data_IF_068480809528
#
_entry.id   IF_068480809528
#
_cell.length_a   1.000
_cell.length_b   1.000
_cell.length_c   1.000
_cell.angle_alpha   90.00
_cell.angle_beta   90.00
_cell.angle_gamma   90.00
#
_symmetry.space_group_name_H-M   'P 1'
#
loop_
_entity.id
_entity.type
_entity.pdbx_description
1 polymer ?
#
# COMPACT_ATOMS: atom_id res chain seq x y z
N UNK A 1 31.18 -13.11 -0.27
CA UNK A 1 31.53 -11.63 0.19
C UNK A 1 31.42 -9.65 -1.31
N UNK A 2 31.84 -10.84 -2.55
CA UNK A 2 31.73 -9.82 -3.52
C UNK A 2 30.41 -9.41 -3.52
N UNK A 3 29.39 -10.39 -3.43
CA UNK A 3 27.54 -10.10 -3.96
C UNK A 3 26.98 -8.87 -2.90
N UNK A 4 27.21 -9.81 -1.38
CA UNK A 4 27.49 -8.40 -0.18
C UNK A 4 27.34 -7.04 -1.11
N UNK A 5 28.94 -6.86 -1.22
CA UNK A 5 29.52 -5.25 -1.54
C UNK A 5 28.63 -5.02 -2.83
N UNK A 6 28.51 -5.13 -4.06
CA UNK A 6 27.51 -5.27 -5.03
C UNK A 6 25.92 -4.66 -4.21
N UNK A 7 25.66 -5.75 -4.04
CA UNK A 7 23.95 -5.43 -2.94
C UNK A 7 23.91 -4.14 -2.26
N UNK A 8 25.16 -3.79 -1.43
CA UNK A 8 24.92 -2.70 -0.48
C UNK A 8 25.50 -1.26 -1.20
N UNK A 9 26.20 -1.31 -2.80
CA UNK A 9 26.38 -0.52 -3.25
C UNK A 9 25.04 0.50 -4.12
N UNK A 10 24.39 -1.07 -4.50
CA UNK A 10 23.14 -1.22 -5.08
C UNK A 10 22.27 -0.24 -4.31
N UNK A 11 21.80 -0.60 -2.77
CA UNK A 11 21.60 0.39 -2.27
C UNK A 11 21.21 1.65 -1.33
N UNK A 12 22.33 1.68 -2.12
CA UNK A 12 22.97 3.57 -1.82
C UNK A 12 22.04 4.23 -2.53
N UNK A 13 21.36 4.09 -3.31
CA UNK A 13 20.54 4.56 -4.28
C UNK A 13 19.37 4.70 -3.51
N UNK A 14 18.93 5.95 -3.54
CA UNK A 14 17.82 6.59 -3.21
C UNK A 14 16.24 6.43 -3.66
N UNK A 15 16.45 7.08 -5.42
CA UNK A 15 15.26 7.15 -6.31
C UNK A 15 15.20 5.63 -6.91
N UNK A 16 13.97 5.52 -6.68
CA UNK A 16 13.53 3.71 -6.98
C UNK A 16 13.82 3.23 -8.44
N UNK A 17 13.69 4.25 -9.46
CA UNK A 17 13.64 3.68 -10.60
C UNK A 17 15.26 3.16 -10.80
N UNK A 18 16.30 3.96 -9.84
CA UNK A 18 17.62 4.37 -10.36
C UNK A 18 18.03 2.82 -9.31
N UNK A 19 17.24 3.06 -8.24
CA UNK A 19 17.90 1.66 -7.32
C UNK A 19 17.68 0.28 -7.86
N UNK A 20 16.35 0.28 -8.55
CA UNK A 20 15.83 -0.89 -9.10
C UNK A 20 17.19 -1.23 -10.39
N UNK A 21 17.36 -0.38 -11.32
CA UNK A 21 18.23 -0.57 -12.21
C UNK A 21 19.39 -0.88 -11.42
N UNK A 22 20.30 -0.42 -10.62
CA UNK A 22 21.42 -0.63 -10.14
C UNK A 22 21.20 -2.37 -9.13
N UNK A 23 20.10 -2.68 -9.01
CA UNK A 23 19.54 -4.16 -7.85
C UNK A 23 20.28 -5.11 -8.70
N UNK A 24 18.93 -4.82 -10.70
CA UNK A 24 19.59 -5.30 -11.29
C UNK A 24 20.57 -5.67 -11.68
N UNK A 25 21.33 -4.63 -12.13
CA UNK A 25 22.91 -4.96 -12.60
C UNK A 25 23.49 -5.34 -11.29
N UNK A 26 23.78 -5.48 -10.50
CA UNK A 26 23.81 -5.91 -9.60
C UNK A 26 23.76 -7.28 -9.09
N UNK A 27 22.34 -8.08 -9.34
CA UNK A 27 22.09 -9.49 -9.50
C UNK A 27 22.59 -9.80 -10.96
N UNK A 28 22.80 -9.54 -11.96
CA UNK A 28 23.34 -10.00 -12.95
C UNK A 28 24.55 -9.90 -13.29
N UNK A 29 25.49 -8.94 -12.80
CA UNK A 29 27.06 -9.36 -12.37
C UNK A 29 27.08 -10.36 -11.15
N UNK A 30 26.73 -11.04 -10.17
CA UNK A 30 27.10 -11.94 -9.30
C UNK A 30 26.50 -13.11 -9.78
N UNK A 31 24.99 -12.99 -10.61
CA UNK A 31 25.31 -14.29 -11.71
C UNK A 31 26.36 -15.15 -12.62
N UNK A 32 26.88 -13.69 -13.48
CA UNK A 32 28.30 -13.96 -13.96
C UNK A 32 28.93 -14.64 -13.73
N UNK A 33 29.51 -13.65 -11.98
CA UNK A 33 30.67 -14.56 -11.51
C UNK A 33 30.57 -16.03 -10.88
N UNK A 34 28.85 -16.42 -10.70
CA UNK A 34 28.55 -17.52 -10.31
C UNK A 34 29.12 -18.64 -11.21
N UNK A 35 28.62 -18.41 -12.65
CA UNK A 35 28.70 -19.10 -13.92
C UNK A 35 29.79 -19.21 -14.37
N UNK A 36 31.05 -18.36 -14.19
CA UNK A 36 32.24 -18.45 -14.46
C UNK A 36 33.31 -19.28 -13.16
N UNK A 37 32.62 -19.28 -12.04
CA UNK A 37 32.99 -20.52 -11.04
C UNK A 37 32.15 -22.11 -11.32
N UNK A 38 31.53 -22.08 -11.66
CA UNK A 38 30.53 -23.24 -11.91
C UNK A 38 29.69 -23.23 -11.48
N UNK A 39 28.87 -22.69 -10.76
CA UNK A 39 27.85 -22.62 -10.30
C UNK A 39 26.40 -22.76 -10.61
N UNK A 40 25.47 -23.40 -10.34
CA UNK A 40 24.39 -22.92 -11.32
C UNK A 40 22.94 -21.80 -10.84
N UNK A 41 23.37 -21.36 -11.77
CA UNK A 41 22.42 -19.53 -11.43
C UNK A 41 21.32 -19.87 -10.91
N UNK A 42 20.81 -21.31 -11.42
CA UNK A 42 18.91 -21.13 -11.56
C UNK A 42 18.90 -21.62 -9.67
N UNK A 43 19.77 -22.03 -9.10
CA UNK A 43 19.76 -22.79 -7.16
C UNK A 43 20.47 -21.67 -6.70
N UNK A 44 20.96 -20.36 -7.89
CA UNK A 44 21.50 -18.90 -6.84
C UNK A 44 20.30 -17.86 -6.55
N UNK A 45 19.45 -18.20 -7.12
CA UNK A 45 18.27 -17.16 -7.31
C UNK A 45 17.52 -16.79 -5.63
N UNK A 46 17.31 -18.17 -4.62
CA UNK A 46 16.60 -17.68 -3.42
C UNK A 46 17.75 -17.17 -2.25
N UNK A 47 19.06 -17.25 -3.11
CA UNK A 47 19.97 -16.76 -1.97
C UNK A 47 20.86 -15.42 -2.52
N UNK A 48 20.41 -15.19 -3.59
CA UNK A 48 20.45 -13.57 -3.95
C UNK A 48 19.10 -13.03 -3.22
N UNK A 49 18.06 -13.33 -2.98
CA UNK A 49 17.15 -12.97 -2.59
C UNK A 49 17.23 -12.38 -1.21
N UNK A 50 17.86 -13.74 -0.20
CA UNK A 50 18.06 -13.67 0.92
C UNK A 50 19.34 -12.74 1.58
N UNK A 51 20.34 -12.55 0.59
CA UNK A 51 21.40 -11.58 0.07
C UNK A 51 20.84 -9.96 0.08
N UNK A 52 19.75 -10.01 -0.31
CA UNK A 52 19.31 -8.53 -0.71
C UNK A 52 18.70 -8.51 0.97
N UNK A 53 17.66 -9.30 1.33
CA UNK A 53 16.94 -9.10 2.54
C UNK A 53 17.90 -8.83 4.13
N UNK A 54 19.55 -9.53 3.85
CA UNK A 54 20.12 -9.38 4.37
C UNK A 54 21.02 -7.70 4.57
N UNK A 55 21.38 -7.57 3.18
CA UNK A 55 21.70 -6.00 3.79
C UNK A 55 21.25 -5.41 3.83
N UNK A 56 19.27 -5.02 3.19
CA UNK A 56 18.76 -4.00 3.57
C UNK A 56 18.08 -4.24 4.72
N UNK A 57 17.82 -4.90 5.83
CA UNK A 57 17.47 -5.61 6.67
C UNK A 57 18.60 -4.97 7.86
N UNK A 58 19.97 -5.68 8.03
CA UNK A 58 20.79 -5.41 8.29
C UNK A 58 21.24 -4.09 8.28
N UNK A 59 20.97 -3.20 7.47
CA UNK A 59 21.48 -1.70 7.12
C UNK A 59 20.45 -0.84 8.16
N UNK A 60 19.27 -1.09 8.32
CA UNK A 60 17.83 -0.47 8.62
C UNK A 60 17.95 -0.91 10.13
N UNK A 61 18.35 -1.81 10.45
CA UNK A 61 18.79 -1.83 12.23
C UNK A 61 20.16 -1.44 12.39
N UNK A 62 21.06 -1.51 12.13
CA UNK A 62 22.33 -0.88 12.50
C UNK A 62 22.40 0.51 12.24
N UNK A 63 21.41 1.15 11.56
CA UNK A 63 21.63 2.85 11.10
C UNK A 63 20.54 3.53 11.42
N UNK A 64 19.20 2.83 11.91
CA UNK A 64 18.14 3.34 11.11
C UNK A 64 17.50 4.47 10.59
N UNK A 65 18.20 4.12 9.61
CA UNK A 65 18.04 4.91 8.01
C UNK A 65 17.62 3.60 7.09
N UNK A 66 16.54 3.95 6.22
CA UNK A 66 15.48 3.45 5.25
C UNK A 66 16.31 3.40 3.72
N UNK A 67 15.95 2.59 2.98
CA UNK A 67 16.32 2.51 1.77
C UNK A 67 16.13 3.45 0.79
N UNK A 68 15.38 4.81 1.39
CA UNK A 68 14.99 6.22 0.92
C UNK A 68 15.69 7.46 1.43
N UNK A 69 16.13 7.12 2.37
CA UNK A 69 16.81 7.99 3.69
C UNK A 69 15.98 8.54 4.30
N UNK A 70 14.88 8.25 4.95
CA UNK A 70 14.17 8.43 6.20
C UNK A 70 14.48 7.50 7.49
N UNK A 71 14.09 8.23 8.52
CA UNK A 71 14.34 7.67 9.39
C UNK A 71 13.20 6.80 9.68
N UNK A 72 12.68 5.63 10.91
CA UNK A 72 11.85 4.78 11.11
C UNK A 72 10.45 5.36 11.38
N UNK A 73 10.01 6.54 11.09
CA UNK A 73 8.67 7.38 11.86
C UNK A 73 8.47 8.51 10.83
N UNK A 74 8.84 8.91 10.03
CA UNK A 74 8.95 10.03 9.21
C UNK A 74 7.91 9.17 8.13
N UNK A 75 6.94 9.81 7.60
CA UNK A 75 5.84 9.51 6.46
C UNK A 75 6.77 10.33 5.57
N UNK A 76 6.23 9.72 4.29
CA UNK A 76 6.28 10.58 3.41
C UNK A 76 5.69 11.77 2.64
N UNK A 77 6.18 12.97 2.12
CA UNK A 77 5.55 14.36 1.76
C UNK A 77 4.16 13.62 1.19
N UNK A 78 3.13 13.99 1.79
CA UNK A 78 1.76 13.89 1.39
C UNK A 78 1.02 15.30 0.52
N UNK A 79 0.39 15.17 -0.66
CA UNK A 79 -0.11 16.20 -1.44
C UNK A 79 -1.75 15.74 -1.79
N UNK A 80 -2.36 16.65 -1.07
CA UNK A 80 -3.90 16.30 -1.54
C UNK A 80 -4.84 17.05 -2.37
N UNK A 81 -5.17 16.91 -2.67
CA UNK A 81 -5.87 18.38 -3.91
C UNK A 81 -7.54 17.76 -4.21
N UNK A 82 -8.71 18.31 -4.32
CA UNK A 82 -10.16 18.10 -4.07
C UNK A 82 -10.25 18.61 -5.46
N UNK A 83 -11.58 18.85 -5.93
CA UNK A 83 -12.36 18.83 -6.77
C UNK A 83 -11.74 19.58 -8.51
N UNK A 84 -10.54 18.13 -8.69
CA UNK A 84 -9.63 18.10 -9.79
C UNK A 84 -10.63 17.88 -11.13
N UNK A 85 -11.70 17.25 -11.12
CA UNK A 85 -12.29 16.65 -12.08
C UNK A 85 -13.64 17.57 -11.84
N UNK A 86 -14.01 18.56 -12.48
CA UNK A 86 -15.09 19.19 -12.82
C UNK A 86 -16.66 18.96 -12.83
N UNK A 87 -16.34 17.54 -13.35
CA UNK A 87 -17.51 17.07 -14.39
C UNK A 87 -18.27 15.79 -12.93
N UNK A 88 -17.33 15.65 -11.67
CA UNK A 88 -17.30 14.37 -11.05
C UNK A 88 -18.12 15.00 -9.75
N UNK A 89 -19.30 14.41 -8.79
CA UNK A 89 -19.89 14.89 -7.80
C UNK A 89 -18.72 15.40 -6.95
N UNK A 90 -17.65 14.48 -6.59
CA UNK A 90 -16.60 14.62 -5.67
C UNK A 90 -15.53 13.88 -6.51
N UNK A 91 -14.02 14.44 -6.26
CA UNK A 91 -12.69 13.90 -6.67
C UNK A 91 -11.85 14.33 -6.11
N UNK A 92 -10.62 13.65 -5.62
CA UNK A 92 -9.22 13.81 -5.15
C UNK A 92 -8.40 13.28 -5.69
N UNK A 93 -6.88 13.82 -5.80
CA UNK A 93 -5.78 12.82 -6.27
C UNK A 93 -4.82 13.69 -5.02
N UNK A 94 -4.40 12.29 -4.45
CA UNK A 94 -3.82 11.76 -3.27
C UNK A 94 -2.98 11.07 -3.44
N UNK A 95 -1.19 12.09 -3.55
CA UNK A 95 -0.24 11.88 -3.29
C UNK A 95 0.30 11.50 -2.04
N UNK A 96 0.93 10.59 -1.81
CA UNK A 96 1.98 10.47 -0.78
C UNK A 96 3.53 9.57 -1.60
N UNK A 97 4.57 10.57 -1.47
CA UNK A 97 6.06 10.19 -1.94
C UNK A 97 5.39 9.63 -3.85
N UNK A 98 5.78 8.40 -3.90
CA UNK A 98 5.65 8.08 -5.16
C UNK A 98 4.52 7.05 -5.31
N UNK A 99 3.28 7.25 -4.45
CA UNK A 99 1.95 6.52 -4.63
C UNK A 99 1.50 7.64 -4.78
N UNK A 100 0.11 7.51 -5.83
CA UNK A 100 -1.22 8.48 -5.95
C UNK A 100 -2.33 7.38 -6.53
N UNK A 101 -3.15 8.11 -5.98
CA UNK A 101 -4.39 7.46 -6.39
C UNK A 101 -5.63 8.67 -6.90
N UNK A 102 -6.27 8.63 -7.46
CA UNK A 102 -7.11 9.52 -8.64
C UNK A 102 -8.16 8.93 -7.81
N UNK A 103 -9.37 9.57 -7.01
CA UNK A 103 -10.47 9.10 -6.50
C UNK A 103 -11.40 9.99 -6.83
N UNK A 104 -12.78 9.04 -7.13
CA UNK A 104 -14.00 9.90 -8.10
C UNK A 104 -15.30 9.47 -6.84
N UNK A 105 -16.12 10.10 -6.67
CA UNK A 105 -16.92 9.65 -5.56
C UNK A 105 -18.31 10.76 -7.07
N UNK A 106 -19.08 9.85 -6.86
CA UNK A 106 -20.63 9.57 -7.92
C UNK A 106 -21.85 8.89 -6.96
N UNK A 107 -22.76 9.88 -6.80
CA UNK A 107 -23.52 10.19 -6.05
C UNK A 107 -25.17 9.48 -7.17
N UNK A 108 -25.67 8.56 -6.82
CA UNK A 108 -26.53 7.95 -7.82
C UNK A 108 -27.84 8.04 -7.09
N UNK A 109 -29.18 7.08 -7.73
CA UNK A 109 -30.43 7.17 -6.94
C UNK A 109 -30.71 6.15 -6.22
N UNK A 110 -31.45 5.64 -6.01
CA UNK A 110 -32.08 4.03 -4.77
C UNK A 110 -32.27 3.27 -6.07
N UNK A 111 -32.06 3.50 -7.13
CA UNK A 111 -32.29 2.21 -8.50
C UNK A 111 -30.38 2.27 -8.75
N UNK A 112 -29.72 2.75 -8.04
CA UNK A 112 -28.37 2.00 -8.50
C UNK A 112 -27.74 1.46 -7.59
N UNK A 113 -28.49 1.15 -6.17
CA UNK A 113 -27.76 0.25 -5.45
C UNK A 113 -27.54 -0.49 -5.86
N UNK A 114 -26.53 -1.25 -5.32
CA UNK A 114 -25.89 -2.92 -5.92
C UNK A 114 -27.15 -3.91 -4.75
N UNK A 115 -27.53 -4.53 -5.63
CA UNK A 115 -28.22 -5.74 -5.12
C UNK A 115 -27.40 -7.02 -4.93
N UNK A 116 -26.98 -7.31 -3.90
CA UNK A 116 -26.32 -8.38 -3.13
C UNK A 116 -26.68 -9.71 -3.13
N UNK A 117 -26.62 -10.74 -3.91
CA UNK A 117 -27.72 -11.91 -3.64
C UNK A 117 -26.54 -13.11 -2.96
N UNK A 118 -26.87 -13.47 -1.63
CA UNK A 118 -25.57 -13.90 -0.59
C UNK A 118 -26.81 -15.34 -0.19
N UNK A 119 -26.69 -16.30 0.03
CA UNK A 119 -26.79 -17.40 0.80
C UNK A 119 -27.81 -16.56 2.08
N UNK A 120 -27.85 -16.12 2.77
CA UNK A 120 -28.71 -15.19 3.99
C UNK A 120 -30.09 -14.94 3.18
N UNK A 121 -29.78 -14.34 2.25
CA UNK A 121 -31.07 -13.34 1.49
C UNK A 121 -30.11 -12.32 0.37
N UNK A 122 -31.23 -11.86 -0.07
CA UNK A 122 -31.02 -11.05 -1.11
C UNK A 122 -31.00 -9.49 0.08
N UNK A 123 -30.24 -8.46 -0.45
CA UNK A 123 -30.07 -7.15 0.27
C UNK A 123 -29.81 -6.44 -0.73
N UNK A 124 -29.63 -4.58 -0.63
CA UNK A 124 -28.80 -3.90 -1.25
C UNK A 124 -28.06 -2.77 -0.38
N UNK A 125 -27.09 -2.74 -1.14
CA UNK A 125 -25.96 -1.76 -0.62
C UNK A 125 -26.41 -0.40 -1.41
N UNK A 126 -25.77 0.52 -0.49
CA UNK A 126 -26.02 1.92 -1.23
C UNK A 126 -24.48 2.92 -1.34
N UNK A 127 -23.61 1.87 -0.56
CA UNK A 127 -22.08 1.96 -0.99
C UNK A 127 -21.49 1.47 -1.41
N UNK A 128 -20.76 1.69 -2.89
CA UNK A 128 -19.87 1.12 -3.50
C UNK A 128 -18.59 1.96 -3.55
N UNK A 129 -17.38 0.73 -3.54
CA UNK A 129 -15.79 1.26 -3.60
C UNK A 129 -15.19 0.05 -4.54
N UNK A 130 -14.82 0.55 -5.60
CA UNK A 130 -13.84 -0.11 -6.15
C UNK A 130 -12.46 0.43 -6.47
N UNK A 131 -11.68 -0.89 -6.62
CA UNK A 131 -9.73 0.00 -6.52
C UNK A 131 -9.61 -0.89 -7.32
N UNK A 132 -8.54 0.15 -8.46
CA UNK A 132 -8.32 -0.49 -9.64
C UNK A 132 -6.82 -0.61 -9.69
N UNK A 133 -5.64 -1.21 -9.38
CA UNK A 133 -4.34 -1.23 -10.09
C UNK A 133 -3.77 -1.65 -11.17
N UNK A 134 -3.77 -0.75 -12.30
CA UNK A 134 -3.64 -1.33 -13.34
C UNK A 134 -1.88 -1.59 -13.15
N UNK A 135 -1.29 -2.19 -14.43
CA UNK A 135 0.12 -2.64 -14.24
C UNK A 135 1.12 -1.65 -14.32
N UNK A 136 0.72 -0.46 -15.32
CA UNK A 136 1.47 0.97 -15.38
C UNK A 136 1.80 1.85 -14.12
N UNK A 137 0.71 1.69 -13.16
CA UNK A 137 1.16 1.88 -11.29
C UNK A 137 2.18 1.66 -11.13
N UNK A 138 3.33 0.58 -10.93
CA UNK A 138 4.28 0.02 -10.97
C UNK A 138 4.95 0.20 -11.80
N UNK A 139 4.98 0.59 -13.20
CA UNK A 139 6.10 1.09 -14.37
C UNK A 139 6.08 -0.65 -15.33
N UNK A 140 4.98 -1.25 -14.91
CA UNK A 140 5.27 -2.48 -15.79
C UNK A 140 3.63 -2.89 -16.97
N UNK A 141 4.01 -3.34 -18.25
CA UNK A 141 3.20 -3.75 -19.07
C UNK A 141 2.72 -4.69 -18.60
N UNK A 142 1.09 -4.53 -19.31
CA UNK A 142 0.31 -6.13 -18.75
C UNK A 142 -0.61 -5.95 -19.20
N UNK A 143 -1.77 -6.70 -19.12
CA UNK A 143 -3.02 -7.11 -19.51
C UNK A 143 -4.23 -6.40 -18.21
N UNK A 144 -4.42 -5.49 -19.08
CA UNK A 144 -5.99 -4.97 -18.33
C UNK A 144 -7.13 -6.02 -18.35
N UNK A 145 -7.50 -5.88 -17.35
CA UNK A 145 -9.09 -6.68 -17.31
C UNK A 145 -9.60 -6.87 -16.22
N UNK A 146 -10.58 -7.84 -15.82
CA UNK A 146 -11.43 -7.58 -14.81
C UNK A 146 -10.87 -7.61 -13.98
N UNK A 147 -10.74 -6.78 -11.90
CA UNK A 147 -10.33 -6.83 -11.11
C UNK A 147 -9.79 -8.33 -10.40
N UNK A 148 -8.42 -8.47 -9.98
CA UNK A 148 -7.93 -9.97 -9.30
C UNK A 148 -8.23 -9.99 -8.17
N UNK A 149 -7.78 -10.55 -7.63
CA UNK A 149 -8.38 -11.19 -6.02
C UNK A 149 -7.51 -9.77 -5.29
N UNK A 150 -6.78 -9.03 -5.27
CA UNK A 150 -5.49 -8.47 -4.80
C UNK A 150 -6.71 -6.99 -4.69
N UNK A 151 -6.92 -6.59 -5.79
CA UNK A 151 -8.00 -5.19 -6.13
C UNK A 151 -9.06 -5.64 -5.20
N UNK A 152 -9.98 -6.67 -5.31
CA UNK A 152 -11.28 -6.96 -4.51
C UNK A 152 -11.01 -6.64 -3.11
N UNK A 153 -10.00 -7.49 -2.64
CA UNK A 153 -9.40 -6.99 -1.06
C UNK A 153 -9.10 -5.91 -0.63
N UNK A 154 -8.28 -5.05 -1.20
CA UNK A 154 -7.86 -4.03 -1.19
C UNK A 154 -9.14 -2.74 -1.36
N UNK A 155 -9.72 -3.33 -2.33
CA UNK A 155 -11.41 -2.37 -2.24
C UNK A 155 -11.81 -2.25 -1.04
N UNK A 156 -11.95 -3.75 -0.54
CA UNK A 156 -13.08 -4.57 0.57
C UNK A 156 -12.15 -3.49 1.71
N UNK A 157 -10.82 -3.88 2.03
CA UNK A 157 -10.61 -3.45 3.38
C UNK A 157 -10.93 -1.76 2.71
N UNK A 158 -10.49 -0.61 1.75
CA UNK A 158 -10.85 0.88 1.88
C UNK A 158 -12.13 0.82 2.32
N UNK A 159 -13.25 0.01 1.87
CA UNK A 159 -14.74 -0.04 2.31
C UNK A 159 -14.89 -0.14 3.42
N UNK A 160 -14.57 -0.75 4.15
CA UNK A 160 -14.41 -1.37 5.63
C UNK A 160 -14.13 -0.09 6.33
N UNK A 161 -13.34 0.40 6.28
CA UNK A 161 -12.77 1.37 6.67
C UNK A 161 -13.65 3.19 6.78
N UNK A 162 -14.32 3.39 5.83
CA UNK A 162 -15.27 4.39 5.45
C UNK A 162 -16.76 4.02 5.72
N UNK A 163 -16.83 2.95 5.73
CA UNK A 163 -18.38 2.38 5.46
C UNK A 163 -18.62 2.66 7.10
N UNK A 164 -18.68 2.59 8.55
CA UNK A 164 -18.69 2.69 9.58
C UNK A 164 -19.19 4.58 10.22
N UNK A 165 -18.43 5.09 8.85
CA UNK A 165 -18.60 7.07 8.97
C UNK A 165 -19.50 7.60 7.90
N UNK A 166 -20.54 6.51 7.16
CA UNK A 166 -20.99 7.29 6.30
C UNK A 166 -22.69 7.35 6.80
N UNK A 167 -23.28 8.19 6.44
CA UNK A 167 -24.53 9.02 6.99
C UNK A 167 -25.52 7.87 6.69
N UNK A 168 -26.74 7.51 8.00
CA UNK A 168 -27.72 6.55 7.14
C UNK A 168 -28.21 7.36 6.01
N UNK A 169 -29.11 6.34 5.45
CA UNK A 169 -29.88 6.35 4.18
C UNK A 169 -30.91 7.11 3.98
N UNK A 170 -31.70 7.56 5.32
CA UNK A 170 -32.43 8.85 5.96
C UNK A 170 -31.79 10.19 5.91
N UNK A 171 -30.62 10.13 6.20
CA UNK A 171 -29.82 11.60 6.56
C UNK A 171 -29.31 11.55 5.15
N UNK A 172 -28.77 11.05 4.25
CA UNK A 172 -28.51 11.19 2.75
C UNK A 172 -28.75 10.39 2.11
N UNK A 173 -29.83 10.50 0.59
CA UNK A 173 -31.06 9.69 0.25
C UNK A 173 -30.24 9.16 -1.02
N UNK A 174 -28.36 8.91 -0.65
CA UNK A 174 -27.97 8.71 -2.28
C UNK A 174 -27.19 7.33 -1.83
N UNK A 175 -26.98 6.76 -3.24
CA UNK A 175 -26.12 5.71 -3.58
C UNK A 175 -24.71 6.30 -3.94
N UNK A 176 -23.95 5.90 -2.74
CA UNK A 176 -22.29 6.44 -3.35
C UNK A 176 -21.47 5.30 -3.71
N UNK A 177 -20.80 5.69 -5.03
CA UNK A 177 -20.30 4.66 -5.81
C UNK A 177 -18.64 5.70 -5.72
N UNK A 178 -17.71 5.37 -5.41
CA UNK A 178 -16.01 5.71 -5.40
C UNK A 178 -15.59 4.67 -6.28
N UNK A 179 -14.46 4.74 -6.62
CA UNK A 179 -13.75 4.48 -7.66
C UNK A 179 -12.29 5.03 -7.56
N UNK A 180 -11.31 4.18 -6.76
CA UNK A 180 -10.05 4.27 -6.59
C UNK A 180 -9.18 4.24 -7.97
N UNK A 181 -8.94 5.10 -8.68
CA UNK A 181 -7.37 4.65 -9.53
C UNK A 181 -5.91 4.30 -9.63
N UNK A 182 -5.29 3.70 -9.09
CA UNK A 182 -4.15 3.70 -8.41
C UNK A 182 -3.45 4.44 -10.06
N UNK A 183 -2.61 5.22 -10.25
CA UNK A 183 -1.68 6.07 -11.16
C UNK A 183 -0.49 5.69 -10.64
N UNK A 184 0.10 5.46 -9.87
CA UNK A 184 1.51 5.49 -8.97
C UNK A 184 1.66 4.48 -7.95
N UNK A 185 2.26 3.63 -7.73
CA UNK A 185 2.27 2.79 -6.70
C UNK A 185 4.07 2.10 -5.46
N UNK A 186 4.22 2.35 -5.13
CA UNK A 186 5.82 2.49 -4.08
C UNK A 186 4.88 2.13 -2.40
N UNK A 187 4.42 1.43 -2.37
CA UNK A 187 3.99 0.90 -1.05
C UNK A 187 2.53 1.27 -0.64
N UNK A 188 1.35 0.68 -0.26
CA UNK A 188 0.09 0.83 0.55
C UNK A 188 -0.77 1.80 -0.36
N UNK A 189 -0.75 1.41 -1.44
CA UNK A 189 -1.78 2.32 -2.40
C UNK A 189 -3.05 1.89 -1.83
N UNK A 190 -3.70 0.95 -1.19
CA UNK A 190 -4.91 0.66 -0.35
C UNK A 190 -5.03 1.59 0.76
N UNK A 191 -4.09 2.38 1.57
CA UNK A 191 -4.14 3.06 2.41
C UNK A 191 -4.37 4.81 1.86
N UNK A 192 -3.65 5.25 0.51
CA UNK A 192 -4.03 6.45 -0.55
C UNK A 192 -5.55 5.87 -0.52
N UNK A 193 -5.87 5.04 -0.81
CA UNK A 193 -7.56 4.84 -1.61
C UNK A 193 -8.41 5.19 -0.51
N UNK A 194 -8.09 4.50 0.83
CA UNK A 194 -8.60 5.61 1.76
C UNK A 194 -8.46 6.98 2.29
N UNK A 195 -7.34 7.38 1.59
CA UNK A 195 -7.22 8.75 2.40
C UNK A 195 -7.38 9.50 1.06
N UNK A 196 -7.54 9.20 0.09
CA UNK A 196 -8.39 10.06 -1.00
C UNK A 196 -9.86 9.96 -0.70
N UNK A 197 -10.20 8.29 -1.11
CA UNK A 197 -11.60 8.01 -1.25
C UNK A 197 -12.49 9.12 0.14
N UNK A 198 -12.03 9.08 1.23
CA UNK A 198 -12.36 10.13 2.26
C UNK A 198 -12.88 11.66 1.60
N UNK A 199 -11.66 11.90 1.22
CA UNK A 199 -11.95 13.77 0.98
C UNK A 199 -12.50 13.68 -0.61
N UNK A 200 -12.51 12.27 -1.49
CA UNK A 200 -13.76 13.09 -2.48
C UNK A 200 -15.07 12.63 -2.62
N UNK A 201 -15.66 11.81 -1.04
CA UNK A 201 -16.82 12.01 -0.38
C UNK A 201 -17.41 13.08 0.27
N UNK A 202 -16.30 13.73 1.15
CA UNK A 202 -16.43 15.02 1.10
C UNK A 202 -16.14 16.13 0.48
N UNK A 203 -15.54 16.20 -0.68
CA UNK A 203 -15.53 16.76 -1.65
C UNK A 203 -16.92 16.96 -2.66
N UNK A 204 -17.66 15.81 -2.45
CA UNK A 204 -18.95 15.18 -3.05
C UNK A 204 -20.13 15.69 -1.85
N UNK A 205 -19.93 16.29 -1.15
CA UNK A 205 -20.76 17.05 0.18
C UNK A 205 -21.63 15.35 0.88
N UNK A 206 -21.21 14.69 1.04
CA UNK A 206 -21.55 13.53 2.17
C UNK A 206 -21.06 14.26 3.54
N UNK A 207 -22.00 14.18 4.10
CA UNK A 207 -21.49 14.44 5.87
C UNK A 207 -21.16 13.10 6.29
N UNK A 208 -19.69 13.46 6.37
CA UNK A 208 -19.21 12.53 7.05
C UNK A 208 -18.27 13.37 8.18
N UNK A 209 -18.81 12.38 9.48
CA UNK A 209 -18.72 13.45 11.12
C UNK A 209 -16.93 13.40 11.10
N UNK A 210 -16.24 13.09 10.32
CA UNK A 210 -14.57 13.27 10.50
C UNK A 210 -13.90 12.61 9.07
N UNK A 211 -12.90 13.24 8.95
CA UNK A 211 -12.11 12.71 7.80
C UNK A 211 -11.26 10.87 8.08
N UNK A 212 -11.43 9.88 7.55
CA UNK A 212 -10.61 8.73 7.70
C UNK A 212 -9.28 8.65 7.33
N UNK A 213 -7.95 8.55 7.47
CA UNK A 213 -6.74 8.07 7.07
C UNK A 213 -6.21 6.93 7.36
N UNK A 214 -5.33 6.70 6.79
CA UNK A 214 -4.84 5.37 6.85
C UNK A 214 -3.31 5.18 6.79
N UNK A 215 -2.97 4.23 7.53
CA UNK A 215 -1.39 3.80 7.06
C UNK A 215 -0.87 2.38 6.93
N UNK A 216 0.26 2.35 6.72
CA UNK A 216 0.79 0.88 6.48
C UNK A 216 2.02 1.06 7.09
N UNK A 217 2.21 0.12 8.26
CA UNK A 217 3.25 -0.44 9.23
C UNK A 217 4.01 -1.09 8.47
N UNK A 218 5.21 -1.51 8.92
CA UNK A 218 5.84 -2.88 8.57
C UNK A 218 6.85 -2.81 10.12
N UNK A 219 7.11 -3.92 9.69
CA UNK A 219 8.38 -4.80 11.04
C UNK A 219 9.77 -5.61 10.15
N UNK A 220 10.89 -5.26 10.66
CA UNK A 220 11.85 -5.79 10.71
C UNK A 220 12.60 -6.78 12.42
N UNK A 221 12.40 -7.44 12.33
CA UNK A 221 12.87 -8.34 13.38
C UNK A 221 14.13 -9.78 13.33
N UNK A 222 14.47 -9.20 14.10
CA UNK A 222 16.51 -9.99 13.71
C UNK A 222 16.62 -10.54 15.50
N UNK A 223 17.85 -11.46 15.48
CA UNK A 223 17.58 -12.14 17.18
C UNK A 223 18.34 -10.67 17.93
N UNK A 224 18.78 -10.06 17.10
CA UNK A 224 19.41 -8.60 17.50
C UNK A 224 18.62 -7.37 17.91
N UNK A 225 17.50 -7.52 17.30
CA UNK A 225 16.59 -6.82 17.96
C UNK A 225 15.73 -6.14 16.85
N UNK A 226 14.24 -5.55 17.28
CA UNK A 226 13.61 -4.40 15.90
C UNK A 226 13.74 -3.62 15.50
N UNK A 227 12.84 -3.43 14.67
CA UNK A 227 12.39 -1.89 13.87
C UNK A 227 10.91 -1.96 13.21
N UNK A 228 10.14 -0.92 14.02
CA UNK A 228 8.68 -0.80 13.12
C UNK A 228 9.26 0.36 12.24
N UNK A 229 8.50 0.35 11.16
CA UNK A 229 8.70 1.17 10.02
C UNK A 229 7.55 2.11 9.68
N UNK A 230 7.13 3.39 10.03
CA UNK A 230 6.01 3.98 9.83
C UNK A 230 5.84 4.12 7.68
N UNK A 231 4.96 4.13 7.52
CA UNK A 231 4.38 4.51 6.11
C UNK A 231 5.86 3.55 4.86
N UNK A 232 5.46 2.23 4.88
CA UNK A 232 6.12 1.34 4.23
C UNK A 232 6.63 1.05 2.64
N UNK A 233 7.56 1.21 2.23
CA UNK A 233 7.97 1.07 0.84
C UNK A 233 7.44 -0.32 0.06
N UNK A 234 7.26 -0.68 -0.94
CA UNK A 234 6.94 -2.16 -1.45
C UNK A 234 8.12 -3.16 -1.36
N UNK A 235 9.82 -2.15 -1.57
CA UNK A 235 10.78 -3.27 -0.56
C UNK A 235 10.50 -3.58 0.49
N UNK A 236 9.71 -2.50 1.53
CA UNK A 236 10.08 -2.79 2.58
C UNK A 236 9.24 -4.08 3.30
N UNK A 237 7.50 -3.49 2.51
CA UNK A 237 6.68 -4.71 2.41
C UNK A 237 7.39 -6.51 1.92
N UNK A 238 7.72 -6.33 0.98
CA UNK A 238 8.52 -7.36 0.67
C UNK A 238 9.66 -7.99 1.47
N UNK A 239 10.33 -7.34 2.34
CA UNK A 239 11.45 -8.03 2.88
C UNK A 239 11.23 -8.13 4.18
N UNK A 240 10.30 -7.38 4.73
CA UNK A 240 9.89 -7.18 6.44
C UNK A 240 8.71 -8.43 6.53
N UNK A 241 8.63 -8.52 8.03
CA UNK A 241 8.17 -9.57 8.59
C UNK A 241 6.72 -9.19 9.21
N UNK A 242 6.43 -8.37 8.53
CA UNK A 242 5.10 -8.03 9.00
C UNK A 242 4.69 -6.62 7.78
N UNK A 243 2.96 -6.41 7.43
CA UNK A 243 2.55 -5.68 6.87
C UNK A 243 1.30 -5.06 7.67
N UNK A 244 1.28 -4.39 8.11
CA UNK A 244 0.09 -3.96 9.06
C UNK A 244 -0.29 -2.23 8.86
N UNK A 245 -1.56 -2.79 8.35
CA UNK A 245 -2.54 -1.63 7.36
C UNK A 245 -3.74 -1.58 8.83
N UNK A 246 -3.38 0.03 8.67
CA UNK A 246 -4.57 0.71 9.90
C UNK A 246 -5.34 2.15 9.31
N UNK A 247 -6.89 1.84 9.62
CA UNK A 247 -7.52 3.01 8.74
C UNK A 247 -8.03 3.44 10.52
N UNK A 248 -8.35 4.74 10.34
CA UNK A 248 -9.65 5.11 11.42
C UNK A 248 -9.32 6.55 11.13
N UNK A 249 -10.22 7.19 12.33
CA UNK A 249 -10.59 8.45 12.72
C UNK A 249 -9.75 8.86 13.97
N UNK A 250 -9.58 10.43 14.13
CA UNK A 250 -9.07 10.65 15.61
C UNK A 250 -9.63 9.92 16.70
N UNK A 251 -10.91 9.30 16.93
CA UNK A 251 -11.48 8.83 17.97
C UNK A 251 -11.55 7.43 17.88
N UNK A 252 -11.11 6.81 16.82
CA UNK A 252 -10.42 5.39 16.88
C UNK A 252 -10.24 4.81 15.74
N UNK A 253 -10.11 3.15 15.16
CA UNK A 253 -9.61 2.37 14.14
C UNK A 253 -11.14 1.69 13.65
N UNK A 254 -10.91 2.07 12.37
CA UNK A 254 -12.52 1.89 11.79
C UNK A 254 -12.22 0.39 11.07
N UNK A 255 -10.59 0.33 10.66
CA UNK A 255 -10.38 -0.60 9.74
C UNK A 255 -9.05 -1.56 10.06
N UNK A 256 -8.76 -2.96 9.96
CA UNK A 256 -7.06 -3.21 10.31
C UNK A 256 -7.28 -4.45 9.80
N UNK A 257 -5.87 -4.10 8.71
CA UNK A 257 -5.54 -5.74 7.90
C UNK A 257 -4.01 -5.65 8.12
N UNK A 258 -3.37 -6.83 8.76
CA UNK A 258 -2.18 -7.44 9.49
C UNK A 258 -2.04 -8.42 8.62
N UNK A 259 -0.73 -8.76 7.83
CA UNK A 259 -0.25 -9.97 7.39
C UNK A 259 1.40 -10.35 8.01
N UNK A 260 1.81 -11.22 8.47
CA UNK A 260 2.84 -11.30 9.64
C UNK A 260 3.18 -12.94 9.25
N UNK A 261 4.37 -12.82 8.37
CA UNK A 261 5.80 -13.29 7.72
C UNK A 261 6.48 -14.59 8.71
N UNK A 262 6.06 -14.45 10.03
CA UNK A 262 6.70 -14.36 11.52
C UNK A 262 6.27 -15.05 12.46
N UNK A 263 6.60 -16.12 13.32
CA UNK A 263 5.83 -16.99 14.18
C UNK A 263 4.42 -16.42 14.87
N UNK A 264 5.30 -14.92 15.51
CA UNK A 264 4.98 -14.43 16.32
C UNK A 264 5.31 -12.94 16.56
N UNK A 265 4.20 -11.82 16.97
CA UNK A 265 4.39 -10.40 17.15
C UNK A 265 4.57 -10.43 18.76
N UNK A 266 5.39 -9.38 19.82
CA UNK A 266 5.18 -9.40 21.09
C UNK A 266 4.07 -8.11 21.33
N UNK A 267 3.90 -7.85 22.19
CA UNK A 267 2.83 -6.95 22.91
C UNK A 267 3.49 -5.60 22.49
N UNK A 268 4.83 -5.76 22.66
CA UNK A 268 5.90 -3.91 22.58
C UNK A 268 5.54 -3.84 21.07
N UNK A 269 6.22 -4.57 19.97
CA UNK A 269 6.14 -4.39 19.27
C UNK A 269 4.59 -3.64 18.09
N UNK A 270 3.38 -3.95 18.60
CA UNK A 270 2.07 -3.48 18.44
C UNK A 270 1.98 -2.41 19.16
N UNK A 271 2.40 -2.26 20.59
CA UNK A 271 2.29 -0.55 20.97
C UNK A 271 2.94 0.02 20.23
N UNK A 272 4.29 0.10 19.91
CA UNK A 272 4.95 0.51 19.08
C UNK A 272 4.45 1.30 17.82
N UNK A 273 3.61 -0.05 17.39
CA UNK A 273 3.13 0.25 15.71
C UNK A 273 1.71 1.01 16.02
#
# INVERSE_FOLDING_TARGET
KVGNKLMADAYKERVKQARYKKVGEAKDRINEILAEEGFDVELAKPMLKELEAQVVRGSILKTGIRIDGRDLKTVRPILAEVGILPRAHGSSLFTRGETQALVVATLGTGQDEQVIDALEGEYRSNFLLHYNFPPYSVGECGRMGSPGRREIGHGKLAWRALHPLLPSKEQFPYTMRVVSEITESNGSSSMATVCGSSLALMDAGVPLPRPVAGIAMGLIKEDRGFAVLSDILGDEDHLGDMDFKVAGTEQGITALQMDIKITSITPEIMKIA
#
